data_IF_160445247354
#
_entry.id   IF_160445247354
#
_cell.length_a   1.000
_cell.length_b   1.000
_cell.length_c   1.000
_cell.angle_alpha   90.00
_cell.angle_beta   90.00
_cell.angle_gamma   90.00
#
_symmetry.space_group_name_H-M   'P 1'
#
loop_
_entity.id
_entity.type
_entity.pdbx_description
1 polymer ?
#
# COMPACT_ATOMS: atom_id res chain seq x y z
N UNK A 1 69.09 -4.13 41.45
CA UNK A 1 69.63 -2.88 41.61
C UNK A 1 68.52 -2.35 43.07
N UNK A 2 68.26 -2.30 43.98
CA UNK A 2 68.90 -1.48 44.55
C UNK A 2 67.74 0.07 45.23
N UNK A 3 67.60 0.41 46.48
CA UNK A 3 68.17 0.21 47.65
C UNK A 3 67.01 1.28 48.47
N UNK A 4 66.66 0.77 49.75
CA UNK A 4 65.78 1.59 50.66
C UNK A 4 66.50 2.76 51.32
N UNK A 5 66.09 3.33 52.53
CA UNK A 5 65.30 4.55 52.69
C UNK A 5 65.94 5.22 53.20
N UNK A 6 65.41 6.04 53.71
CA UNK A 6 65.24 6.57 55.24
C UNK A 6 63.80 7.11 56.16
N UNK A 7 63.39 6.52 56.88
CA UNK A 7 62.87 7.12 58.39
C UNK A 7 61.79 8.39 58.37
N UNK A 8 60.92 9.34 59.43
CA UNK A 8 60.65 8.48 60.61
C UNK A 8 59.40 8.70 61.11
N UNK A 9 59.03 7.94 62.56
CA UNK A 9 57.97 7.21 63.27
C UNK A 9 57.34 8.97 64.50
N UNK A 10 56.76 8.80 65.11
CA UNK A 10 55.78 7.76 65.37
C UNK A 10 54.08 8.61 66.06
N UNK A 11 53.26 7.91 66.65
CA UNK A 11 52.48 8.39 67.85
C UNK A 11 51.04 7.38 67.64
N UNK A 12 51.37 6.79 69.06
CA UNK A 12 49.91 6.30 70.48
C UNK A 12 48.89 5.38 69.80
N UNK A 13 48.99 3.89 70.15
CA UNK A 13 47.97 3.53 71.29
C UNK A 13 46.57 3.22 70.94
N UNK A 14 46.26 1.79 71.36
CA UNK A 14 45.98 0.63 72.24
C UNK A 14 45.19 -0.60 72.07
N UNK A 15 45.33 -1.28 72.43
CA UNK A 15 44.39 -2.34 73.06
C UNK A 15 44.90 -3.68 73.09
N UNK A 16 44.75 -4.56 73.69
CA UNK A 16 44.84 -6.17 74.50
C UNK A 16 44.52 -6.12 75.79
N UNK A 17 43.84 -5.88 76.89
CA UNK A 17 43.19 -7.02 77.14
C UNK A 17 41.83 -7.45 77.06
N UNK A 18 41.65 -8.20 76.73
CA UNK A 18 40.46 -9.40 76.43
C UNK A 18 40.34 -10.87 77.30
N UNK A 19 39.65 -10.79 78.47
CA UNK A 19 39.44 -11.93 78.29
C UNK A 19 38.69 -12.11 80.42
N UNK A 20 37.66 -11.39 80.37
CA UNK A 20 36.39 -11.79 81.94
C UNK A 20 35.21 -11.41 81.77
N UNK A 21 34.65 -11.72 79.94
CA UNK A 21 33.11 -11.08 80.42
C UNK A 21 32.21 -11.70 79.31
N UNK A 22 32.21 -13.33 79.53
CA UNK A 22 31.50 -13.95 78.62
C UNK A 22 29.89 -14.64 79.24
N UNK A 23 29.59 -13.70 80.36
CA UNK A 23 28.50 -14.01 81.37
C UNK A 23 27.24 -12.99 80.80
N UNK A 24 27.96 -11.49 81.28
CA UNK A 24 27.04 -10.31 81.45
C UNK A 24 26.51 -10.01 79.34
N UNK A 25 27.06 -10.76 78.59
CA UNK A 25 26.31 -10.26 77.21
C UNK A 25 25.26 -11.18 76.86
N UNK A 26 24.66 -12.33 77.51
CA UNK A 26 23.52 -13.07 77.09
C UNK A 26 22.45 -12.76 77.68
N UNK A 27 22.65 -12.40 79.01
CA UNK A 27 21.44 -11.69 80.42
C UNK A 27 21.94 -10.33 79.14
N UNK A 28 22.22 -9.12 78.90
CA UNK A 28 22.09 -8.21 78.26
C UNK A 28 21.52 -8.08 77.01
N UNK A 29 21.65 -9.53 76.30
CA UNK A 29 20.90 -9.69 74.61
C UNK A 29 19.52 -9.87 75.39
N UNK A 30 19.12 -11.11 76.13
CA UNK A 30 18.02 -11.35 76.68
C UNK A 30 17.10 -10.27 77.00
N UNK A 31 17.63 -9.49 77.99
CA UNK A 31 17.14 -8.47 78.81
C UNK A 31 16.82 -7.44 77.32
N UNK A 32 17.27 -6.91 76.35
CA UNK A 32 16.77 -5.69 75.44
C UNK A 32 16.30 -6.76 74.45
N UNK A 33 15.92 -8.37 74.09
CA UNK A 33 14.87 -9.00 73.58
C UNK A 33 13.59 -8.77 74.47
N UNK A 34 13.76 -9.21 75.76
CA UNK A 34 12.57 -8.85 76.39
C UNK A 34 12.07 -7.48 76.90
N UNK A 35 12.80 -6.37 76.76
CA UNK A 35 12.27 -5.43 76.55
C UNK A 35 11.70 -4.45 75.62
N UNK A 36 12.23 -5.25 74.14
CA UNK A 36 11.81 -4.97 73.01
C UNK A 36 10.31 -5.76 72.63
N UNK A 37 10.12 -6.87 73.49
CA UNK A 37 9.19 -7.68 73.54
C UNK A 37 7.80 -7.34 74.12
N UNK A 38 8.40 -6.81 75.57
CA UNK A 38 7.37 -5.98 76.69
C UNK A 38 6.91 -4.99 76.07
N UNK A 39 7.78 -3.85 75.37
CA UNK A 39 7.66 -2.64 74.36
C UNK A 39 6.48 -3.05 73.49
N UNK A 40 6.72 -4.26 72.56
CA UNK A 40 5.87 -4.63 71.53
C UNK A 40 4.60 -4.90 72.22
N UNK A 41 4.57 -5.71 73.01
CA UNK A 41 3.09 -6.00 73.69
C UNK A 41 3.08 -4.82 74.35
N UNK A 42 3.16 -3.62 75.21
CA UNK A 42 2.50 -2.95 75.36
C UNK A 42 2.04 -1.77 74.53
N UNK A 43 3.00 -1.75 73.37
CA UNK A 43 2.25 -0.84 72.34
C UNK A 43 1.16 -1.61 71.52
N UNK A 44 1.16 -2.50 71.26
CA UNK A 44 -0.04 -3.88 71.14
C UNK A 44 -1.34 -4.01 71.97
N UNK A 45 -1.36 -3.94 73.33
CA UNK A 45 -2.41 -3.68 74.16
C UNK A 45 -2.76 -2.21 74.26
N UNK A 46 -1.98 -1.28 74.17
CA UNK A 46 -2.38 0.14 74.10
C UNK A 46 -3.10 0.02 73.06
N UNK A 47 -2.93 -0.24 71.60
CA UNK A 47 -3.39 -0.26 70.50
C UNK A 47 -4.43 -1.04 70.45
N UNK A 48 -5.07 -2.20 70.82
CA UNK A 48 -5.66 -2.66 70.94
C UNK A 48 -7.12 -1.80 71.87
N UNK A 49 -6.73 -1.65 73.26
CA UNK A 49 -7.31 -0.57 74.00
C UNK A 49 -7.63 0.52 73.00
N UNK A 50 -6.82 1.50 72.02
CA UNK A 50 -7.26 2.25 71.68
C UNK A 50 -8.23 2.15 70.31
N UNK A 51 -8.49 0.55 69.25
CA UNK A 51 -8.99 0.26 69.15
C UNK A 51 -10.56 -0.28 69.62
N UNK A 52 -10.59 -0.62 71.02
CA UNK A 52 -11.87 -0.47 71.45
C UNK A 52 -12.61 1.10 71.55
N UNK A 53 -11.91 2.27 72.12
CA UNK A 53 -12.65 3.23 72.23
C UNK A 53 -12.79 4.06 70.59
N UNK A 54 -12.98 3.80 69.51
CA UNK A 54 -13.30 3.81 68.39
C UNK A 54 -14.74 3.34 67.89
N UNK A 55 -15.00 4.34 67.18
CA UNK A 55 -16.43 4.02 66.36
C UNK A 55 -16.26 3.22 65.09
N UNK A 56 -17.33 2.59 65.24
CA UNK A 56 -17.34 1.16 64.43
C UNK A 56 -17.32 1.08 62.96
N UNK A 57 -18.21 2.38 62.40
CA UNK A 57 -17.31 2.63 61.05
C UNK A 57 -15.93 2.90 60.91
N UNK A 58 -15.11 3.40 61.64
CA UNK A 58 -14.24 3.17 61.06
C UNK A 58 -13.52 2.33 61.38
N UNK A 59 -13.66 1.25 62.17
CA UNK A 59 -12.66 -0.21 61.99
C UNK A 59 -13.61 -0.81 60.87
N UNK A 60 -14.44 -0.21 60.38
CA UNK A 60 -14.97 -1.27 59.18
C UNK A 60 -14.23 -0.79 57.83
N UNK A 61 -14.13 0.67 58.03
CA UNK A 61 -13.77 1.17 57.06
C UNK A 61 -11.78 1.06 57.00
N UNK A 62 -10.79 0.55 58.03
CA UNK A 62 -9.61 0.07 58.18
C UNK A 62 -9.60 -0.97 57.76
N UNK A 63 -10.80 -2.44 58.04
CA UNK A 63 -10.91 -3.41 57.51
C UNK A 63 -10.90 -3.58 55.93
N UNK A 64 -11.75 -3.27 55.95
CA UNK A 64 -11.93 -2.65 53.77
C UNK A 64 -10.89 -2.37 53.23
N UNK A 65 -10.10 -1.71 53.84
CA UNK A 65 -8.61 -0.76 53.39
C UNK A 65 -8.09 -1.78 53.12
N UNK A 66 -7.39 -2.43 54.10
CA UNK A 66 -6.64 -3.61 54.43
C UNK A 66 -6.91 -4.77 53.60
N UNK A 67 -8.47 -5.33 53.38
CA UNK A 67 -8.79 -6.40 51.76
C UNK A 67 -8.27 -5.84 50.99
N UNK A 68 -8.65 -4.55 50.68
CA UNK A 68 -8.44 -4.14 49.15
C UNK A 68 -6.91 -4.09 48.95
N UNK A 69 -6.25 -3.52 49.74
CA UNK A 69 -4.44 -3.49 49.82
C UNK A 69 -4.14 -4.84 49.50
N UNK A 70 -4.42 -5.94 50.29
CA UNK A 70 -3.94 -7.61 50.23
C UNK A 70 -4.57 -7.99 49.13
N UNK A 71 -5.63 -7.79 48.67
CA UNK A 71 -6.69 -8.34 47.67
C UNK A 71 -5.21 -7.56 45.97
N UNK A 72 -4.91 -6.47 46.03
CA UNK A 72 -4.32 -6.39 45.11
C UNK A 72 -2.51 -6.59 45.14
N UNK A 73 -2.33 -6.62 46.51
CA UNK A 73 -0.84 -7.51 46.53
C UNK A 73 -0.68 -9.23 46.13
N UNK A 74 -2.18 -9.75 46.30
CA UNK A 74 -2.05 -11.23 45.83
C UNK A 74 -2.02 -11.35 44.15
N UNK A 75 -2.23 -9.93 43.28
CA UNK A 75 -2.94 -10.29 42.39
C UNK A 75 -2.12 -10.06 41.27
N UNK A 76 -0.35 -9.31 41.89
CA UNK A 76 0.75 -9.05 41.14
C UNK A 76 1.86 -9.18 41.63
N UNK A 77 2.84 -10.36 41.46
CA UNK A 77 4.21 -10.36 42.36
C UNK A 77 5.25 -10.28 40.80
N UNK A 78 6.03 -9.52 40.86
CA UNK A 78 7.18 -8.85 42.12
C UNK A 78 6.40 -7.21 41.88
N UNK A 79 6.21 -6.55 41.60
CA UNK A 79 5.50 -4.88 41.33
C UNK A 79 3.96 -4.58 41.56
N UNK A 80 2.80 -4.65 42.31
CA UNK A 80 1.55 -4.06 42.27
C UNK A 80 1.32 -3.10 41.63
N UNK A 81 0.67 -3.00 40.33
CA UNK A 81 0.18 -1.46 39.92
C UNK A 81 -1.08 -1.83 40.10
N UNK A 82 -1.60 -0.69 41.06
CA UNK A 82 -2.84 -0.41 41.48
C UNK A 82 -3.53 0.19 39.89
N UNK A 83 -5.02 -0.63 39.46
CA UNK A 83 -5.48 0.31 38.49
C UNK A 83 -6.49 1.30 39.00
N UNK A 84 -7.27 1.81 38.28
CA UNK A 84 -7.95 3.20 38.62
C UNK A 84 -9.01 3.09 39.45
N UNK A 85 -10.06 1.28 39.51
CA UNK A 85 -10.73 1.75 40.24
C UNK A 85 -10.08 0.86 41.61
N UNK A 86 -9.15 0.57 41.75
CA UNK A 86 -8.40 0.18 42.72
C UNK A 86 -8.35 1.86 43.60
N UNK A 87 -7.22 2.67 42.69
CA UNK A 87 -7.30 3.65 43.44
C UNK A 87 -8.43 4.76 43.78
N UNK A 88 -9.15 4.36 43.06
CA UNK A 88 -10.83 4.77 43.51
C UNK A 88 -11.55 4.83 44.84
N UNK A 89 -11.16 3.70 44.84
CA UNK A 89 -11.55 2.82 46.52
C UNK A 89 -10.50 3.40 47.44
N UNK A 90 -9.55 2.98 47.44
CA UNK A 90 -8.73 3.36 48.81
C UNK A 90 -8.97 4.47 48.77
N UNK A 91 -8.98 5.56 47.67
CA UNK A 91 -9.32 7.20 47.81
C UNK A 91 -10.13 7.71 48.53
N UNK A 92 -11.38 7.28 48.30
CA UNK A 92 -12.67 7.42 49.01
C UNK A 92 -12.33 6.48 50.64
N UNK A 93 -12.18 5.19 50.70
CA UNK A 93 -11.56 4.57 52.28
C UNK A 93 -10.79 5.42 53.54
N UNK A 94 -9.83 6.14 52.56
CA UNK A 94 -8.80 6.68 53.38
C UNK A 94 -9.58 8.53 54.01
N UNK A 95 -10.74 8.79 53.49
CA UNK A 95 -11.38 9.80 53.92
C UNK A 95 -12.24 9.68 55.41
N UNK A 96 -12.63 8.02 55.21
CA UNK A 96 -12.91 7.81 56.80
C UNK A 96 -12.14 7.33 57.94
N UNK A 97 -10.65 7.48 57.35
CA UNK A 97 -9.40 6.44 58.06
C UNK A 97 -9.16 7.71 59.38
N UNK A 98 -8.41 7.78 60.26
CA UNK A 98 -7.69 9.07 61.55
C UNK A 98 -6.87 8.97 60.82
N UNK A 99 -6.13 10.19 60.82
CA UNK A 99 -4.77 10.66 60.75
C UNK A 99 -3.37 9.85 60.60
N UNK A 100 -3.45 8.93 62.08
CA UNK A 100 -2.21 8.54 62.10
C UNK A 100 -2.34 6.94 61.00
N UNK A 101 -3.48 6.40 61.04
CA UNK A 101 -3.49 5.36 60.36
C UNK A 101 -3.34 5.51 58.47
N UNK A 102 -3.58 6.88 58.08
CA UNK A 102 -3.25 7.17 56.74
C UNK A 102 -1.56 7.24 56.17
N UNK A 103 -0.87 7.12 57.59
CA UNK A 103 0.66 7.28 57.62
C UNK A 103 1.36 5.11 56.93
N UNK A 104 0.56 4.86 57.88
CA UNK A 104 1.09 3.30 57.65
C UNK A 104 0.84 1.99 56.55
N UNK A 105 0.50 3.30 55.41
CA UNK A 105 -0.56 2.12 54.02
C UNK A 105 0.56 2.38 52.43
N UNK A 106 0.37 1.20 51.96
CA UNK A 106 0.87 1.58 51.09
C UNK A 106 1.19 2.30 49.77
N UNK A 107 0.18 3.21 50.01
CA UNK A 107 0.26 4.37 49.08
C UNK A 107 0.36 5.72 50.03
N UNK A 108 0.79 6.34 49.82
CA UNK A 108 1.60 7.94 50.82
C UNK A 108 0.24 8.63 50.33
N UNK A 109 0.22 9.60 51.30
CA UNK A 109 -1.17 10.35 51.45
C UNK A 109 -1.04 11.21 50.11
N UNK A 110 0.49 12.02 49.86
CA UNK A 110 0.20 12.73 48.70
C UNK A 110 -0.03 12.22 47.51
N UNK A 111 0.22 10.68 47.23
CA UNK A 111 -0.26 10.23 45.53
C UNK A 111 -1.65 10.25 45.59
N UNK A 112 -2.49 10.00 47.01
CA UNK A 112 -3.79 9.45 47.05
C UNK A 112 -4.64 11.29 46.67
N UNK A 113 -4.04 12.09 47.45
CA UNK A 113 -4.81 13.62 46.80
C UNK A 113 -4.20 14.24 45.65
N UNK A 114 -3.25 13.29 44.98
CA UNK A 114 -2.81 13.58 43.24
C UNK A 114 -3.91 13.24 42.41
N UNK A 115 -4.04 11.57 43.04
CA UNK A 115 -5.36 11.17 42.24
C UNK A 115 -6.98 11.55 42.13
N UNK A 116 -6.85 12.19 43.48
CA UNK A 116 -8.46 12.81 44.18
C UNK A 116 -8.74 14.24 42.99
N UNK A 117 -7.22 14.72 43.50
CA UNK A 117 -6.65 16.21 42.10
C UNK A 117 -7.68 15.49 40.48
N UNK A 118 -7.25 14.69 40.27
CA UNK A 118 -7.15 13.88 38.74
C UNK A 118 -8.50 13.47 38.80
N UNK A 119 -9.00 13.25 39.72
CA UNK A 119 -10.48 12.80 39.17
C UNK A 119 -11.30 13.73 39.07
N UNK A 120 -11.25 15.00 39.76
CA UNK A 120 -11.99 16.21 39.95
C UNK A 120 -11.77 16.85 38.93
N UNK A 121 -10.34 17.27 38.48
CA UNK A 121 -10.47 17.67 37.20
C UNK A 121 -10.74 16.56 35.86
N UNK A 122 -11.04 15.40 36.04
CA UNK A 122 -11.64 14.67 34.73
C UNK A 122 -13.43 14.52 35.17
N UNK A 123 -13.70 14.72 36.21
CA UNK A 123 -15.16 14.82 36.16
C UNK A 123 -15.51 16.30 35.85
N UNK A 124 -14.71 17.70 35.85
CA UNK A 124 -15.46 18.99 35.16
C UNK A 124 -14.51 19.62 34.25
N UNK A 125 -14.06 18.08 33.62
CA UNK A 125 -13.46 18.74 32.14
C UNK A 125 -14.73 18.99 30.88
N UNK A 126 -15.13 20.09 30.72
CA UNK A 126 -16.12 20.29 29.80
C UNK A 126 -15.27 19.45 28.33
N UNK A 127 -16.73 19.04 27.70
CA UNK A 127 -16.60 18.77 26.72
C UNK A 127 -16.06 19.49 25.36
N UNK A 128 -14.54 19.60 24.42
CA UNK A 128 -13.92 20.90 23.96
C UNK A 128 -15.95 20.83 23.38
N UNK A 129 -15.70 22.48 22.87
CA UNK A 129 -16.98 22.60 21.72
C UNK A 129 -16.34 22.34 20.25
N UNK A 130 -17.43 21.84 19.78
CA UNK A 130 -17.24 21.38 18.45
C UNK A 130 -16.17 22.53 17.17
N UNK A 131 -14.88 22.07 17.22
CA UNK A 131 -14.46 22.79 16.48
C UNK A 131 -14.90 23.33 14.96
N UNK A 132 -13.82 24.08 14.33
CA UNK A 132 -14.42 24.88 12.88
C UNK A 132 -15.14 23.79 12.47
N UNK A 133 -16.10 23.88 11.64
CA UNK A 133 -17.45 22.67 10.65
C UNK A 133 -15.78 22.46 9.08
N UNK A 134 -16.02 20.97 9.43
CA UNK A 134 -14.95 20.68 8.37
C UNK A 134 -15.92 20.98 7.03
N UNK A 135 -14.57 21.05 5.90
CA UNK A 135 -14.91 21.28 4.54
C UNK A 135 -16.19 20.12 4.29
N UNK A 136 -17.27 20.72 3.60
CA UNK A 136 -17.96 20.32 2.77
C UNK A 136 -17.63 18.66 2.20
N UNK A 137 -18.30 17.64 2.25
CA UNK A 137 -17.96 16.36 1.70
C UNK A 137 -17.61 16.10 0.06
N UNK A 138 -18.62 16.70 -0.08
CA UNK A 138 -18.51 17.32 -1.86
C UNK A 138 -17.32 17.32 -2.55
N UNK A 139 -16.99 19.06 -1.56
CA UNK A 139 -15.38 19.55 -2.08
C UNK A 139 -14.45 18.80 -1.24
N UNK A 140 -14.30 17.49 -0.07
CA UNK A 140 -13.41 17.24 0.18
C UNK A 140 -13.58 15.77 -0.75
N UNK A 141 -14.41 15.27 -1.30
CA UNK A 141 -14.36 14.85 -2.59
C UNK A 141 -13.71 14.78 -3.76
N UNK A 142 -13.98 16.13 -4.34
CA UNK A 142 -13.84 16.70 -5.53
C UNK A 142 -12.01 17.11 -5.45
N UNK A 143 -11.61 17.58 -4.14
CA UNK A 143 -10.25 17.27 -3.59
C UNK A 143 -9.53 15.65 -3.88
N UNK A 144 -9.94 15.19 -3.56
CA UNK A 144 -9.37 13.68 -3.61
C UNK A 144 -9.36 13.34 -4.82
N UNK A 145 -10.76 13.59 -6.08
CA UNK A 145 -10.63 13.29 -7.18
C UNK A 145 -9.48 13.95 -7.71
N UNK A 146 -9.25 15.41 -7.87
CA UNK A 146 -8.10 16.08 -8.82
C UNK A 146 -6.85 15.64 -8.22
N UNK A 147 -6.72 15.29 -6.88
CA UNK A 147 -5.47 14.71 -6.60
C UNK A 147 -4.82 12.60 -6.64
N UNK A 148 -6.18 12.28 -7.10
CA UNK A 148 -6.06 10.98 -7.81
C UNK A 148 -5.99 10.81 -9.65
N UNK A 149 -6.54 11.80 -10.04
CA UNK A 149 -6.17 11.81 -11.46
C UNK A 149 -5.57 12.71 -12.01
N UNK A 150 -4.81 13.54 -11.10
CA UNK A 150 -2.93 14.10 -11.11
C UNK A 150 -2.03 14.31 -10.55
N UNK A 151 -1.90 13.22 -10.06
CA UNK A 151 -0.78 12.44 -9.18
C UNK A 151 0.72 13.19 -8.71
N UNK A 152 0.90 14.22 -10.20
CA UNK A 152 2.18 14.98 -9.81
C UNK A 152 1.61 15.93 -9.29
N UNK A 153 0.34 16.56 -9.27
CA UNK A 153 -0.30 17.96 -8.96
C UNK A 153 0.37 18.06 -6.79
N UNK A 154 0.96 19.02 -6.86
CA UNK A 154 1.25 19.49 -5.29
C UNK A 154 0.03 20.43 -4.78
N UNK A 155 0.03 20.12 -3.23
CA UNK A 155 -0.65 21.41 -2.91
C UNK A 155 -1.44 22.14 -3.29
N UNK A 156 -0.51 23.27 -3.31
CA UNK A 156 -0.06 24.48 -4.24
C UNK A 156 -1.45 24.80 -5.35
N UNK A 157 -1.12 23.65 -6.20
CA UNK A 157 -1.33 23.55 -7.58
C UNK A 157 -3.17 23.08 -7.45
N UNK A 158 -3.40 21.86 -7.00
CA UNK A 158 -4.83 22.08 -6.20
C UNK A 158 -5.41 23.17 -5.85
N UNK A 159 -4.87 23.92 -5.12
CA UNK A 159 -5.59 25.07 -4.43
C UNK A 159 -5.42 26.34 -5.30
N UNK A 160 -4.84 26.21 -6.06
CA UNK A 160 -5.12 27.42 -7.73
C UNK A 160 -6.12 26.94 -8.92
N UNK A 161 -6.37 25.49 -8.90
CA UNK A 161 -7.30 25.35 -9.56
C UNK A 161 -9.18 25.41 -8.56
N UNK A 162 -8.89 24.98 -7.47
CA UNK A 162 -10.08 24.97 -6.72
C UNK A 162 -10.34 26.38 -6.89
N UNK A 163 -9.39 27.62 -6.78
CA UNK A 163 -9.05 28.85 -6.45
C UNK A 163 -9.98 29.20 -7.81
N UNK A 164 -9.86 29.16 -9.08
CA UNK A 164 -10.25 29.26 -10.53
C UNK A 164 -11.87 28.66 -10.59
N UNK A 165 -12.34 28.00 -10.24
CA UNK A 165 -13.66 27.11 -9.81
C UNK A 165 -14.03 27.77 -8.72
N UNK A 166 -13.71 28.88 -8.32
CA UNK A 166 -14.23 30.01 -7.03
C UNK A 166 -14.55 29.02 -5.71
N UNK A 167 -13.63 28.40 -5.43
CA UNK A 167 -13.91 27.44 -4.29
C UNK A 167 -13.08 27.82 -3.09
N UNK A 168 -12.60 28.67 -2.47
CA UNK A 168 -11.67 29.43 -1.62
C UNK A 168 -11.31 28.16 -0.42
N UNK A 169 -10.37 27.34 -0.38
CA UNK A 169 -9.88 26.40 0.63
C UNK A 169 -8.38 26.69 0.63
N UNK A 170 -7.48 26.66 1.51
CA UNK A 170 -6.64 26.64 2.13
C UNK A 170 -5.61 25.44 1.91
N UNK A 171 -4.26 25.50 1.65
CA UNK A 171 -3.21 24.84 1.18
C UNK A 171 -3.24 23.97 2.45
N UNK A 172 -3.24 23.86 4.06
CA UNK A 172 -3.05 23.24 4.62
C UNK A 172 -4.28 22.59 4.77
N UNK A 173 -5.46 22.89 4.57
CA UNK A 173 -6.79 22.08 4.53
C UNK A 173 -6.89 20.98 3.92
N UNK A 174 -6.36 21.19 2.44
CA UNK A 174 -6.32 20.47 1.33
C UNK A 174 -5.18 19.11 1.49
N UNK A 175 -3.97 19.54 2.64
CA UNK A 175 -3.07 18.50 2.79
C UNK A 175 -3.27 17.72 3.74
N UNK A 176 -4.28 18.43 4.71
CA UNK A 176 -4.97 17.12 5.51
C UNK A 176 -5.66 16.49 5.32
N UNK A 177 -6.56 16.85 4.34
CA UNK A 177 -7.50 16.21 3.60
C UNK A 177 -6.99 15.09 3.12
N UNK A 178 -5.55 15.07 2.18
CA UNK A 178 -5.07 14.04 1.52
C UNK A 178 -4.28 12.83 2.72
N UNK A 179 -3.96 13.77 3.69
CA UNK A 179 -3.31 12.80 4.54
C UNK A 179 -4.06 11.74 5.21
N UNK A 180 -5.43 12.40 5.63
CA UNK A 180 -6.39 11.34 6.07
C UNK A 180 -6.78 10.35 5.41
N UNK A 181 -6.76 10.61 4.17
CA UNK A 181 -7.06 9.85 3.14
C UNK A 181 -5.87 8.87 2.32
N UNK A 182 -4.97 8.81 3.00
CA UNK A 182 -3.46 7.95 2.90
C UNK A 182 -3.05 8.35 1.53
N UNK A 183 -3.37 9.77 0.90
CA UNK A 183 -2.27 9.88 0.02
C UNK A 183 -1.32 10.43 0.12
N UNK A 184 -0.37 9.79 -0.75
CA UNK A 184 1.33 10.62 -0.92
C UNK A 184 1.01 11.92 -1.33
N UNK A 185 2.37 13.02 -0.50
CA UNK A 185 2.65 14.14 -1.00
C UNK A 185 2.47 14.37 -2.44
N UNK A 186 2.46 14.63 -3.31
CA UNK A 186 2.73 14.60 -4.98
C UNK A 186 4.58 14.48 -5.17
N UNK A 187 4.68 13.17 -5.54
CA UNK A 187 6.62 13.54 -6.27
C UNK A 187 6.73 13.90 -7.67
N UNK A 188 7.73 14.73 -8.34
CA UNK A 188 7.63 15.14 -9.53
C UNK A 188 7.98 13.83 -10.69
N UNK A 189 8.08 12.94 -9.72
CA UNK A 189 8.61 11.41 -10.63
C UNK A 189 7.04 10.27 -10.59
N UNK A 190 6.72 10.39 -10.38
CA UNK A 190 5.34 9.70 -9.95
C UNK A 190 4.66 9.34 -11.30
N UNK A 191 4.90 9.61 -12.63
CA UNK A 191 4.52 8.99 -14.06
C UNK A 191 5.07 7.49 -14.14
N UNK A 192 4.33 6.73 -13.96
CA UNK A 192 4.78 5.08 -13.53
C UNK A 192 4.79 4.80 -15.15
N UNK A 193 6.20 4.33 -15.64
CA UNK A 193 6.05 3.96 -17.23
C UNK A 193 5.20 3.41 -17.71
N UNK A 194 4.03 3.18 -17.61
CA UNK A 194 3.21 2.33 -18.32
C UNK A 194 1.89 3.89 -18.45
N UNK A 195 2.28 5.08 -17.90
CA UNK A 195 1.01 5.99 -18.00
C UNK A 195 2.02 6.87 -19.07
N UNK A 196 3.62 6.95 -19.09
CA UNK A 196 4.25 7.53 -20.18
C UNK A 196 4.17 6.61 -21.82
N UNK A 197 4.26 5.52 -21.18
CA UNK A 197 3.90 4.50 -22.68
C UNK A 197 2.83 4.71 -23.29
N UNK A 198 1.46 4.72 -22.34
CA UNK A 198 0.76 5.03 -23.05
C UNK A 198 0.42 6.34 -23.92
N UNK A 199 0.80 7.63 -22.97
CA UNK A 199 0.44 8.26 -23.70
C UNK A 199 1.78 8.45 -24.73
N UNK A 200 2.43 7.80 -25.18
CA UNK A 200 3.06 7.52 -26.20
C UNK A 200 2.67 6.57 -27.09
N UNK A 201 2.06 5.98 -27.09
CA UNK A 201 1.07 4.76 -28.30
C UNK A 201 0.84 5.05 -28.74
N UNK A 202 0.13 6.00 -28.81
CA UNK A 202 -0.74 6.38 -30.30
C UNK A 202 0.35 6.64 -31.30
N UNK A 203 1.73 6.83 -31.33
CA UNK A 203 2.54 7.64 -32.11
C UNK A 203 3.33 6.16 -32.25
N UNK A 204 3.42 4.47 -31.87
CA UNK A 204 4.01 3.67 -32.21
C UNK A 204 2.80 2.61 -32.98
N UNK A 205 3.66 2.10 -34.31
CA UNK A 205 3.97 1.20 -34.84
C UNK A 205 4.31 -0.01 -34.60
N UNK A 206 4.10 -1.17 -35.07
CA UNK A 206 5.02 -2.42 -34.63
C UNK A 206 4.58 -3.07 -36.15
N UNK A 207 5.58 -3.81 -36.46
CA UNK A 207 5.70 -4.36 -37.63
C UNK A 207 6.14 -5.54 -37.35
N UNK A 208 5.73 -7.01 -38.16
CA UNK A 208 6.14 -8.08 -37.72
C UNK A 208 5.86 -9.27 -38.88
N UNK A 209 6.44 -10.58 -39.35
CA UNK A 209 6.35 -11.44 -40.12
C UNK A 209 6.18 -12.85 -39.20
N UNK A 210 5.09 -13.40 -39.85
CA UNK A 210 4.94 -14.74 -39.00
C UNK A 210 4.77 -15.93 -40.68
N UNK A 211 4.93 -16.86 -40.57
CA UNK A 211 4.58 -17.72 -41.23
C UNK A 211 3.43 -18.99 -41.68
N UNK A 212 3.38 -19.69 -42.38
CA UNK A 212 1.85 -20.73 -42.00
C UNK A 212 2.14 -21.48 -43.64
N UNK A 213 2.32 -23.15 -42.80
CA UNK A 213 2.86 -23.87 -43.82
C UNK A 213 1.00 -24.36 -44.37
N UNK A 214 0.98 -24.48 -46.01
CA UNK A 214 0.18 -25.18 -46.44
C UNK A 214 0.18 -26.67 -46.26
N UNK A 215 -0.76 -27.13 -47.10
CA UNK A 215 -1.33 -28.54 -47.17
C UNK A 215 -0.56 -29.56 -48.06
N UNK A 216 0.25 -28.08 -48.99
CA UNK A 216 0.81 -29.02 -50.20
C UNK A 216 2.78 -28.63 -49.28
N UNK A 217 2.98 -28.13 -48.37
CA UNK A 217 3.96 -28.04 -47.92
C UNK A 217 4.68 -26.96 -48.00
N UNK A 218 4.33 -25.94 -48.53
CA UNK A 218 4.95 -24.84 -48.83
C UNK A 218 4.44 -23.68 -47.40
N UNK A 219 5.87 -22.88 -47.58
CA UNK A 219 5.52 -21.90 -46.65
C UNK A 219 5.22 -20.85 -46.75
N UNK A 220 4.43 -19.99 -46.36
CA UNK A 220 3.94 -18.77 -47.07
C UNK A 220 4.07 -17.81 -45.43
N UNK A 221 4.71 -16.39 -45.76
CA UNK A 221 4.59 -15.59 -44.82
C UNK A 221 3.87 -14.10 -44.99
N UNK A 222 3.56 -14.27 -43.90
CA UNK A 222 2.27 -13.30 -43.31
C UNK A 222 2.84 -11.72 -43.18
N UNK A 223 3.13 -10.64 -43.72
CA UNK A 223 3.31 -9.18 -43.77
C UNK A 223 2.26 -8.23 -42.84
N UNK A 224 2.13 -8.21 -41.60
CA UNK A 224 1.43 -7.02 -40.76
C UNK A 224 1.73 -6.23 -39.88
N UNK A 225 1.01 -5.20 -39.57
CA UNK A 225 1.48 -3.88 -39.13
C UNK A 225 0.17 -3.70 -37.64
N UNK A 226 0.91 -3.78 -36.76
CA UNK A 226 -0.27 -3.75 -35.45
C UNK A 226 0.03 -2.32 -34.87
N UNK A 227 -1.12 -1.32 -34.83
CA UNK A 227 -1.54 0.05 -33.80
C UNK A 227 -1.01 0.02 -32.90
N UNK A 228 -0.24 0.13 -31.86
CA UNK A 228 0.21 -0.12 -30.27
C UNK A 228 -1.24 0.71 -29.46
N UNK A 229 -1.81 1.65 -29.48
CA UNK A 229 -2.45 2.04 -29.33
C UNK A 229 -3.84 1.20 -28.83
N UNK A 230 -4.08 1.32 -30.18
CA UNK A 230 -6.07 0.59 -30.32
C UNK A 230 -5.93 -0.69 -30.65
N UNK A 231 -4.46 -1.75 -30.61
CA UNK A 231 -4.39 -2.85 -31.02
C UNK A 231 -4.92 -3.23 -32.51
N UNK A 232 -5.29 -2.28 -33.23
CA UNK A 232 -5.67 -2.57 -34.69
C UNK A 232 -4.73 -3.19 -35.49
N UNK A 233 -4.67 -4.07 -35.96
CA UNK A 233 -4.12 -4.85 -37.31
C UNK A 233 -4.16 -4.40 -38.32
N UNK A 234 -3.61 -4.77 -39.44
CA UNK A 234 -3.62 -3.98 -40.65
C UNK A 234 -2.45 -5.40 -41.71
N UNK A 235 -3.32 -6.35 -42.62
CA UNK A 235 -2.86 -7.06 -43.42
C UNK A 235 -2.17 -6.55 -44.62
N UNK A 236 -0.71 -6.38 -44.49
CA UNK A 236 -0.05 -5.75 -45.56
C UNK A 236 0.22 -6.74 -47.31
N UNK A 237 0.67 -7.91 -46.59
CA UNK A 237 0.77 -9.18 -47.97
C UNK A 237 0.88 -10.66 -47.28
N UNK A 238 0.72 -11.42 -48.71
CA UNK A 238 1.33 -12.49 -48.24
C UNK A 238 1.93 -13.12 -49.09
N UNK A 239 2.82 -14.20 -49.19
CA UNK A 239 4.02 -14.19 -49.84
C UNK A 239 4.56 -16.04 -49.10
N UNK A 240 5.09 -16.45 -50.49
CA UNK A 240 5.92 -17.71 -50.43
C UNK A 240 7.65 -17.37 -50.42
N UNK A 241 7.57 -15.93 -51.09
CA UNK A 241 9.45 -15.66 -51.39
C UNK A 241 9.44 -14.40 -50.19
N UNK A 242 9.98 -14.32 -49.18
CA UNK A 242 9.99 -12.84 -48.53
C UNK A 242 11.18 -12.54 -48.67
N UNK A 243 11.73 -11.57 -49.69
CA UNK A 243 12.82 -11.37 -50.41
C UNK A 243 12.67 -9.70 -49.78
N UNK A 244 14.20 -8.84 -49.45
CA UNK A 244 14.17 -7.64 -49.00
C UNK A 244 13.70 -6.30 -49.96
N UNK A 245 13.40 -7.21 -51.33
CA UNK A 245 13.17 -5.60 -52.01
C UNK A 245 11.79 -6.16 -52.47
N UNK A 246 11.03 -7.40 -52.09
CA UNK A 246 9.34 -7.30 -51.69
C UNK A 246 9.49 -6.67 -50.69
N UNK A 247 9.93 -7.04 -49.23
CA UNK A 247 9.89 -6.24 -48.22
C UNK A 247 10.01 -4.50 -48.15
N UNK A 248 10.84 -4.08 -48.69
CA UNK A 248 10.85 -2.32 -49.56
C UNK A 248 9.52 -1.84 -50.34
N UNK A 249 9.15 -2.63 -50.97
CA UNK A 249 8.16 -2.94 -51.56
C UNK A 249 7.01 -2.60 -50.63
N UNK A 250 7.07 -3.06 -50.10
CA UNK A 250 5.89 -3.64 -49.05
C UNK A 250 5.92 -1.85 -48.03
N UNK A 251 7.20 -1.76 -47.65
CA UNK A 251 7.30 -0.65 -46.86
C UNK A 251 7.04 0.77 -47.40
N UNK A 252 7.03 0.57 -49.23
CA UNK A 252 6.42 1.90 -49.75
C UNK A 252 5.19 2.31 -49.78
N UNK A 253 4.77 1.24 -49.72
CA UNK A 253 3.40 0.98 -49.86
C UNK A 253 2.27 1.60 -48.37
N UNK A 254 3.33 0.77 -47.30
CA UNK A 254 2.58 1.35 -46.21
C UNK A 254 2.87 2.74 -45.72
N UNK A 255 3.86 2.83 -46.37
CA UNK A 255 4.45 4.55 -45.94
C UNK A 255 3.82 5.89 -46.81
N UNK A 256 3.08 5.59 -47.47
CA UNK A 256 2.59 6.31 -48.70
C UNK A 256 1.30 6.20 -47.92
N UNK A 257 0.50 5.24 -47.75
CA UNK A 257 -0.85 5.01 -46.91
C UNK A 257 -1.01 5.57 -45.48
N UNK A 258 0.24 6.00 -44.83
CA UNK A 258 0.20 7.06 -43.73
C UNK A 258 0.51 8.42 -43.76
N UNK A 259 1.06 8.11 -44.92
CA UNK A 259 1.12 10.03 -45.47
C UNK A 259 0.08 10.84 -45.62
N UNK A 260 -0.74 10.31 -46.39
CA UNK A 260 -1.95 10.12 -46.99
C UNK A 260 -2.52 10.28 -45.42
N UNK A 261 -2.92 10.03 -44.63
CA UNK A 261 -3.81 9.50 -43.55
C UNK A 261 -3.16 10.40 -42.35
N UNK A 262 -2.28 11.47 -43.06
CA UNK A 262 -1.61 12.77 -41.66
C UNK A 262 -0.92 12.13 -40.47
N UNK A 263 0.28 11.49 -40.90
CA UNK A 263 0.89 11.17 -40.24
C UNK A 263 0.88 11.43 -38.62
N UNK A 264 -0.17 10.29 -38.28
CA UNK A 264 -0.22 9.76 -36.96
C UNK A 264 1.02 8.99 -35.86
N UNK A 265 1.67 8.73 -36.59
CA UNK A 265 3.13 7.63 -36.15
C UNK A 265 3.92 7.85 -36.77
N UNK A 266 5.01 8.36 -35.32
CA UNK A 266 6.47 8.92 -35.41
C UNK A 266 7.87 8.16 -35.13
N UNK A 267 7.19 6.65 -34.36
CA UNK A 267 8.14 5.91 -34.83
C UNK A 267 7.43 3.92 -35.05
N UNK A 268 7.93 3.80 -35.70
CA UNK A 268 8.08 2.02 -36.11
C UNK A 268 8.64 0.77 -35.42
N UNK A 269 8.11 -0.21 -34.64
CA UNK A 269 8.98 -1.21 -34.18
C UNK A 269 8.91 -2.46 -34.79
N UNK A 270 10.47 -3.08 -35.04
CA UNK A 270 10.38 -3.94 -36.33
C UNK A 270 11.51 -4.91 -35.17
N UNK A 271 12.07 -6.49 -35.50
CA UNK A 271 13.19 -7.45 -35.20
C UNK A 271 14.28 -6.96 -36.68
N UNK A 272 15.22 -7.66 -35.92
CA UNK A 272 16.16 -7.48 -36.68
C UNK A 272 16.08 -8.72 -37.93
N UNK A 273 14.84 -9.37 -38.32
CA UNK A 273 15.34 -10.10 -39.67
C UNK A 273 15.90 -9.74 -40.75
N UNK A 274 16.63 -10.29 -41.45
CA UNK A 274 17.25 -10.00 -42.32
C UNK A 274 16.16 -9.81 -43.71
N UNK A 275 15.00 -9.90 -43.86
CA UNK A 275 14.56 -9.49 -44.26
C UNK A 275 13.88 -8.01 -44.92
N UNK A 276 14.48 -7.24 -43.37
CA UNK A 276 14.00 -6.05 -43.24
C UNK A 276 15.33 -5.02 -43.22
N UNK A 277 15.80 -4.99 -45.06
CA UNK A 277 16.84 -4.30 -45.52
C UNK A 277 16.98 -2.96 -45.75
N UNK A 278 18.03 -2.12 -45.55
CA UNK A 278 18.26 -0.90 -45.47
C UNK A 278 17.18 -0.08 -46.54
N UNK A 279 16.85 -0.43 -47.46
CA UNK A 279 15.93 0.12 -48.42
C UNK A 279 14.39 0.21 -47.91
N UNK A 280 14.10 -0.78 -46.97
CA UNK A 280 12.91 -0.74 -46.08
C UNK A 280 13.03 0.19 -45.25
N UNK A 281 14.27 0.36 -44.56
CA UNK A 281 13.78 1.48 -43.24
C UNK A 281 14.33 2.71 -44.01
N UNK A 282 14.72 3.33 -44.70
CA UNK A 282 14.88 4.70 -45.92
C UNK A 282 13.41 4.68 -45.98
N UNK A 283 12.37 4.06 -46.59
CA UNK A 283 10.87 4.38 -46.70
C UNK A 283 9.98 4.70 -45.56
N UNK A 284 10.53 4.49 -44.75
CA UNK A 284 9.64 5.06 -43.48
C UNK A 284 10.44 6.60 -42.95
N UNK A 285 12.22 6.70 -43.61
CA UNK A 285 12.85 7.67 -42.54
C UNK A 285 12.05 8.75 -43.56
N UNK A 286 11.85 8.41 -45.36
CA UNK A 286 11.65 9.45 -45.78
C UNK A 286 10.19 10.80 -45.77
N UNK A 287 9.45 9.54 -44.23
CA UNK A 287 8.22 10.28 -43.87
C UNK A 287 8.27 10.33 -42.80
N UNK A 288 9.70 10.77 -42.05
CA UNK A 288 10.00 11.33 -40.78
C UNK A 288 9.59 10.18 -39.35
N UNK A 289 9.23 8.61 -39.99
CA UNK A 289 8.78 7.64 -39.12
C UNK A 289 10.63 7.00 -38.54
N UNK A 290 10.95 7.11 -37.47
CA UNK A 290 11.93 6.48 -36.68
C UNK A 290 11.71 4.97 -36.57
N UNK A 291 13.35 3.96 -37.46
CA UNK A 291 12.88 2.62 -37.30
C UNK A 291 13.48 2.07 -35.97
N UNK A 292 12.92 1.46 -35.19
CA UNK A 292 13.18 0.89 -33.40
C UNK A 292 13.34 -0.56 -33.51
N UNK A 293 14.37 -0.33 -33.15
CA UNK A 293 14.83 -2.47 -33.47
C UNK A 293 14.78 -2.61 -31.92
N UNK A 294 13.73 -3.81 -32.37
CA UNK A 294 13.83 -4.74 -30.83
C UNK A 294 15.46 -5.11 -30.26
N UNK A 295 16.25 -5.59 -29.38
CA UNK A 295 17.52 -6.25 -29.20
C UNK A 295 17.13 -7.43 -29.43
N UNK A 296 18.43 -8.34 -29.78
CA UNK A 296 18.54 -9.64 -30.29
C UNK A 296 17.84 -10.55 -29.32
N UNK A 297 16.79 -11.56 -29.97
CA UNK A 297 16.02 -12.48 -29.59
C UNK A 297 15.43 -12.16 -28.23
N UNK A 298 14.79 -11.00 -28.48
CA UNK A 298 13.59 -10.27 -27.65
C UNK A 298 12.70 -9.81 -27.74
N UNK A 299 11.49 -11.15 -28.06
CA UNK A 299 10.32 -11.08 -28.49
C UNK A 299 9.30 -10.06 -27.66
N UNK A 300 9.79 -10.10 -26.41
CA UNK A 300 8.69 -9.49 -25.41
C UNK A 300 8.94 -7.50 -25.67
N UNK A 301 9.68 -7.48 -26.40
CA UNK A 301 9.74 -5.93 -27.20
C UNK A 301 8.82 -5.42 -28.01
N UNK A 302 8.37 -6.55 -28.86
CA UNK A 302 6.92 -6.91 -29.38
C UNK A 302 6.05 -7.24 -29.16
N UNK A 303 5.72 -7.34 -28.02
CA UNK A 303 4.73 -7.94 -27.54
C UNK A 303 3.10 -8.14 -27.84
N UNK A 304 3.31 -6.59 -28.55
CA UNK A 304 1.64 -6.98 -29.21
C UNK A 304 1.55 -7.65 -30.55
N UNK A 305 2.78 -6.93 -31.04
CA UNK A 305 2.93 -8.21 -32.51
C UNK A 305 2.84 -9.90 -32.00
N UNK A 306 3.80 -10.50 -31.20
CA UNK A 306 3.83 -12.02 -31.15
C UNK A 306 2.62 -12.24 -30.37
N UNK A 307 1.93 -11.56 -29.42
CA UNK A 307 0.51 -11.90 -28.61
C UNK A 307 -0.40 -12.03 -30.12
N UNK A 308 -0.61 -11.36 -30.88
CA UNK A 308 -1.20 -11.18 -32.25
C UNK A 308 -0.73 -12.42 -33.13
N UNK A 309 0.14 -12.78 -33.35
CA UNK A 309 0.53 -14.08 -33.90
C UNK A 309 0.00 -15.24 -32.83
N UNK A 310 0.59 -15.28 -31.78
CA UNK A 310 -0.19 -15.97 -30.82
C UNK A 310 -1.86 -17.03 -31.12
N UNK A 311 -2.37 -15.27 -31.12
CA UNK A 311 -4.13 -15.93 -31.16
C UNK A 311 -4.72 -15.77 -32.46
N UNK A 312 -3.70 -15.48 -33.34
CA UNK A 312 -4.60 -15.72 -34.71
C UNK A 312 -3.74 -17.36 -35.52
N UNK A 313 -2.71 -17.68 -35.00
CA UNK A 313 -2.38 -19.22 -34.76
C UNK A 313 -3.23 -19.99 -34.08
N UNK A 314 -3.79 -19.80 -32.53
CA UNK A 314 -4.46 -20.50 -31.72
C UNK A 314 -6.16 -20.84 -31.96
N UNK A 315 -6.46 -19.58 -32.79
CA UNK A 315 -7.89 -19.60 -33.31
C UNK A 315 -8.06 -19.47 -34.35
N UNK A 316 -7.22 -19.73 -35.30
CA UNK A 316 -7.67 -19.61 -37.15
C UNK A 316 -6.64 -20.67 -37.45
N UNK A 317 -5.32 -20.39 -37.85
CA UNK A 317 -4.64 -20.87 -38.93
C UNK A 317 -3.93 -21.89 -38.02
N UNK A 318 -3.84 -22.35 -37.03
CA UNK A 318 -3.67 -23.78 -36.45
C UNK A 318 -4.65 -24.82 -36.67
N UNK A 319 -5.83 -24.46 -37.11
CA UNK A 319 -7.58 -25.24 -36.90
C UNK A 319 -7.80 -25.78 -38.55
N UNK A 320 -7.25 -24.84 -39.49
CA UNK A 320 -8.00 -24.46 -40.69
C UNK A 320 -6.76 -24.85 -41.78
N UNK A 321 -6.99 -25.95 -42.36
CA UNK A 321 -5.94 -26.41 -43.47
C UNK A 321 -5.78 -25.56 -44.92
N UNK A 322 -5.20 -24.65 -45.07
CA UNK A 322 -3.97 -23.67 -45.92
C UNK A 322 -3.95 -24.69 -47.01
N UNK A 323 -4.88 -23.82 -47.82
CA UNK A 323 -4.25 -24.56 -49.82
C UNK A 323 -3.04 -23.84 -50.09
N UNK A 324 -3.63 -22.69 -49.74
CA UNK A 324 -2.44 -21.84 -51.05
C UNK A 324 -2.57 -20.24 -50.44
N UNK A 325 -1.73 -19.50 -50.77
CA UNK A 325 -2.19 -17.85 -50.59
C UNK A 325 -3.17 -17.33 -50.80
N UNK A 326 -4.21 -17.64 -51.89
CA UNK A 326 -5.79 -17.06 -52.41
C UNK A 326 -6.47 -17.20 -50.56
N UNK A 327 -6.38 -18.56 -50.35
CA UNK A 327 -7.01 -19.05 -49.52
C UNK A 327 -6.72 -18.37 -48.06
N UNK A 328 -5.14 -17.99 -47.79
CA UNK A 328 -4.99 -17.90 -46.84
C UNK A 328 -5.07 -16.11 -46.60
N UNK A 329 -5.32 -15.96 -47.54
CA UNK A 329 -5.13 -14.46 -47.54
C UNK A 329 -7.05 -13.83 -47.39
N UNK A 330 -8.01 -14.73 -47.88
CA UNK A 330 -9.36 -14.93 -47.43
C UNK A 330 -9.80 -15.02 -45.94
N UNK A 331 -8.98 -16.22 -45.28
CA UNK A 331 -9.15 -16.42 -44.08
C UNK A 331 -8.72 -14.75 -42.99
N UNK A 332 -7.52 -14.42 -43.52
CA UNK A 332 -6.81 -13.71 -42.58
C UNK A 332 -7.88 -12.42 -42.89
N UNK A 333 -8.23 -11.94 -44.07
CA UNK A 333 -9.04 -10.71 -43.90
C UNK A 333 -10.32 -11.02 -42.86
N UNK A 334 -11.01 -11.81 -42.97
CA UNK A 334 -11.94 -12.40 -42.08
C UNK A 334 -12.03 -12.48 -40.62
N UNK A 335 -10.71 -13.03 -40.87
CA UNK A 335 -10.00 -12.90 -39.20
C UNK A 335 -9.48 -11.81 -38.82
N UNK A 336 -8.88 -10.80 -39.53
CA UNK A 336 -8.59 -9.27 -39.36
C UNK A 336 -10.11 -8.81 -38.90
N UNK A 337 -10.93 -8.46 -39.61
CA UNK A 337 -12.28 -7.77 -39.24
C UNK A 337 -13.00 -9.10 -37.70
N UNK A 338 -12.43 -9.94 -37.98
CA UNK A 338 -12.90 -10.37 -36.35
C UNK A 338 -12.27 -9.70 -35.27
N UNK A 339 -10.80 -10.16 -35.43
CA UNK A 339 -9.81 -9.00 -34.50
C UNK A 339 -10.34 -7.86 -34.27
N UNK A 340 -10.25 -6.60 -35.52
CA UNK A 340 -10.43 -5.44 -35.48
C UNK A 340 -11.96 -5.29 -35.00
N UNK A 341 -13.29 -5.76 -35.21
CA UNK A 341 -14.26 -5.25 -34.71
C UNK A 341 -15.70 -6.36 -34.15
N UNK A 342 -14.90 -7.35 -34.09
CA UNK A 342 -15.61 -8.55 -33.34
C UNK A 342 -14.85 -8.96 -31.87
N UNK A 343 -13.56 -9.32 -31.63
CA UNK A 343 -13.36 -9.78 -30.38
C UNK A 343 -12.44 -8.96 -29.53
N UNK A 344 -13.28 -8.82 -28.26
CA UNK A 344 -13.15 -8.04 -27.39
C UNK A 344 -11.55 -8.41 -26.74
N UNK A 345 -10.93 -7.24 -26.23
CA UNK A 345 -9.72 -7.16 -25.89
C UNK A 345 -9.31 -6.79 -24.12
N UNK A 346 -8.89 -7.96 -24.00
CA UNK A 346 -8.26 -7.75 -22.52
C UNK A 346 -7.76 -6.68 -21.78
N UNK A 347 -6.65 -6.05 -23.00
CA UNK A 347 -5.47 -5.49 -22.22
C UNK A 347 -5.55 -3.74 -22.10
N UNK A 348 -6.57 -3.35 -22.25
CA UNK A 348 -7.01 -1.69 -21.73
C UNK A 348 -7.98 -1.95 -20.71
N UNK A 349 -7.22 -1.46 -19.49
CA UNK A 349 -8.06 -1.29 -17.90
C UNK A 349 -9.17 -2.41 -17.86
N UNK A 350 -9.07 -4.09 -18.59
CA UNK A 350 -10.01 -4.56 -18.87
C UNK A 350 -11.51 -4.51 -19.08
N UNK A 351 -11.34 -2.97 -20.53
CA UNK A 351 -12.38 -2.81 -20.64
C UNK A 351 -13.18 -3.62 -21.86
N UNK A 352 -12.62 -4.73 -22.13
CA UNK A 352 -13.21 -6.00 -23.00
C UNK A 352 -13.42 -4.96 -24.58
N UNK A 353 -12.72 -4.35 -25.19
CA UNK A 353 -13.17 -3.79 -25.91
C UNK A 353 -12.96 -4.10 -27.43
N UNK A 354 -13.31 -4.51 -28.40
CA UNK A 354 -12.88 -4.28 -30.06
C UNK A 354 -11.88 -3.10 -30.20
N UNK A 355 -10.92 -3.00 -31.07
CA UNK A 355 -10.45 -2.08 -31.88
C UNK A 355 -10.89 -1.03 -32.33
N UNK A 356 -12.73 -1.47 -33.36
CA UNK A 356 -13.14 -0.53 -33.74
C UNK A 356 -14.83 -0.19 -33.05
N UNK A 357 -14.26 -0.35 -31.59
CA UNK A 357 -15.13 -0.23 -30.64
C UNK A 357 -15.32 1.54 -30.47
N UNK A 358 -16.28 2.22 -30.25
CA UNK A 358 -16.41 3.73 -30.10
C UNK A 358 -15.72 3.75 -28.42
N UNK A 359 -15.05 4.54 -28.31
CA UNK A 359 -14.08 4.60 -26.73
C UNK A 359 -15.15 4.81 -25.77
N UNK A 360 -15.95 6.18 -25.68
CA UNK A 360 -17.18 7.07 -25.37
C UNK A 360 -18.61 6.43 -25.12
N UNK A 361 -18.95 5.22 -26.12
CA UNK A 361 -20.20 4.48 -26.34
C UNK A 361 -20.33 4.06 -25.33
N UNK A 362 -20.98 3.70 -23.99
CA UNK A 362 -21.48 2.68 -23.21
C UNK A 362 -22.84 2.13 -23.89
N UNK A 363 -23.11 0.92 -24.78
CA UNK A 363 -24.07 0.25 -25.16
C UNK A 363 -24.64 -0.02 -24.12
N UNK A 364 -26.27 0.15 -24.69
CA UNK A 364 -27.75 -0.30 -23.75
C UNK A 364 -27.09 -1.82 -24.20
N UNK A 365 -27.90 -2.55 -23.08
CA UNK A 365 -28.12 -3.87 -22.62
C UNK A 365 -29.03 -3.99 -24.35
N UNK A 366 -28.54 -5.13 -24.60
CA UNK A 366 -29.75 -5.94 -26.12
C UNK A 366 -30.48 -6.96 -25.33
N UNK A 367 -31.78 -6.90 -25.35
CA UNK A 367 -32.54 -8.17 -25.47
C UNK A 367 -32.00 -9.59 -25.88
N UNK A 368 -31.84 -10.52 -25.04
CA UNK A 368 -31.03 -12.13 -25.93
C UNK A 368 -32.21 -12.29 -26.43
N UNK A 369 -33.22 -11.62 -27.39
CA UNK A 369 -33.78 -12.41 -28.51
C UNK A 369 -33.58 -11.60 -29.66
N UNK A 370 -33.35 -10.43 -29.46
CA UNK A 370 -32.82 -9.22 -30.50
C UNK A 370 -30.95 -9.60 -30.64
N UNK A 371 -30.60 -10.86 -30.08
CA UNK A 371 -28.90 -10.95 -30.59
C UNK A 371 -29.05 -11.94 -31.30
N UNK A 372 -28.00 -11.63 -32.58
CA UNK A 372 -27.95 -12.84 -34.08
C UNK A 372 -26.31 -13.16 -33.94
N UNK A 373 -26.55 -14.60 -33.61
CA UNK A 373 -24.81 -15.00 -33.79
C UNK A 373 -24.72 -15.22 -35.38
N UNK A 374 -23.66 -14.63 -35.98
CA UNK A 374 -22.86 -14.04 -37.27
C UNK A 374 -21.88 -15.58 -36.92
N UNK A 375 -21.57 -16.68 -38.01
CA UNK A 375 -20.69 -17.48 -38.02
C UNK A 375 -19.31 -16.80 -39.07
N UNK A 376 -18.50 -16.97 -38.55
CA UNK A 376 -17.11 -16.48 -39.33
C UNK A 376 -16.17 -17.95 -39.59
N UNK A 377 -15.84 -18.05 -40.95
CA UNK A 377 -14.82 -19.01 -41.26
C UNK A 377 -15.57 -20.43 -40.89
N UNK A 378 -16.45 -20.58 -41.71
CA UNK A 378 -17.21 -22.40 -41.47
C UNK A 378 -17.78 -22.26 -40.16
N UNK A 379 -17.77 -20.99 -39.03
CA UNK A 379 -18.39 -21.26 -37.90
C UNK A 379 -17.07 -21.70 -36.77
N UNK A 380 -15.95 -22.03 -36.95
CA UNK A 380 -14.59 -21.88 -36.13
C UNK A 380 -14.81 -20.78 -35.28
N UNK A 381 -15.40 -19.39 -35.83
CA UNK A 381 -15.66 -17.58 -34.97
C UNK A 381 -16.99 -17.68 -35.03
N UNK A 382 -17.22 -17.15 -33.67
CA UNK A 382 -19.06 -16.79 -33.64
C UNK A 382 -18.77 -15.74 -32.89
N UNK A 383 -19.56 -14.62 -33.80
CA UNK A 383 -19.80 -13.62 -33.30
C UNK A 383 -21.57 -13.29 -32.83
N UNK A 384 -21.06 -12.66 -32.04
CA UNK A 384 -22.48 -12.17 -31.47
C UNK A 384 -22.94 -10.24 -31.69
N UNK A 385 -23.76 -10.20 -32.05
CA UNK A 385 -24.22 -8.87 -32.61
C UNK A 385 -25.94 -8.19 -32.20
N UNK A 386 -26.30 -7.16 -31.91
CA UNK A 386 -27.80 -6.91 -31.93
C UNK A 386 -28.29 -7.09 -33.09
N UNK A 387 -29.71 -7.23 -33.31
CA UNK A 387 -30.15 -7.48 -34.68
C UNK A 387 -29.94 -6.11 -35.09
N UNK A 388 -30.31 -5.51 -36.19
CA UNK A 388 -30.39 -4.44 -36.55
C UNK A 388 -31.95 -3.82 -37.08
#
# INVERSE_FOLDING_TARGET
>A
MNRWPPTTLPVLVENAVIQFDLGDRDIRRSAIVSVRLVYRLSVQMLSWLALLARSSATKDAEILALRHELAVLRRNNPRPRLSWPDRAVLAALARMLPKALRVHRIVTPAKLLYWHRKLIAARWRQQKPPGRPPISDELATFILRLAKENRTWGVVRIQGELRRLGHRVAASTIRKTLRANGIPPSTRHDDTWRTFLRAQASSLLAIDFFHVDTVTLKRLYVAFVIEIETRRVHLLSITDHPTADWAAQLARELASGLEEASHRFTYLIRDRDAKFGTAFDAAFASIGIEIVLTAPQAPRMNAFAERWIGSVRRECTDRILITGERHLRHVLDVYIAHHNAGRSHQGDGMLLRAPHDEPNTIPCPTPINGIRRRQCLGGLLNEYRPAA
#
